data_IF_061722537639
#
_entry.id   IF_061722537639
#
_cell.length_a   1.000
_cell.length_b   1.000
_cell.length_c   1.000
_cell.angle_alpha   90.00
_cell.angle_beta   90.00
_cell.angle_gamma   90.00
#
_symmetry.space_group_name_H-M   'P 1'
#
loop_
_entity.id
_entity.type
_entity.pdbx_description
1 polymer ?
#
# COMPACT_ATOMS: atom_id res chain seq x y z
N UNK A 1 62.51 -20.45 14.21
CA UNK A 1 62.56 -19.21 15.27
C UNK A 1 61.87 -18.25 14.87
N UNK A 2 60.43 -18.04 15.99
CA UNK A 2 59.32 -17.00 15.35
C UNK A 2 59.44 -16.27 16.00
N UNK A 3 59.16 -15.07 15.37
CA UNK A 3 58.62 -13.89 15.80
C UNK A 3 57.40 -13.45 14.92
N UNK A 4 56.71 -12.44 15.38
CA UNK A 4 55.60 -11.92 15.63
C UNK A 4 54.73 -11.44 14.40
N UNK A 5 53.42 -11.94 14.56
CA UNK A 5 52.19 -10.92 15.31
C UNK A 5 52.13 -9.56 14.55
N UNK A 6 51.12 -9.27 14.02
CA UNK A 6 50.97 -8.62 14.16
C UNK A 6 49.14 -8.31 13.67
N UNK A 7 48.78 -7.96 14.62
CA UNK A 7 47.44 -8.00 15.03
C UNK A 7 46.68 -6.94 13.54
N UNK A 8 45.95 -7.16 12.83
CA UNK A 8 44.88 -6.14 11.89
C UNK A 8 43.95 -6.17 13.20
N UNK A 9 43.95 -5.06 14.05
CA UNK A 9 42.73 -4.17 14.12
C UNK A 9 41.90 -4.21 13.20
N UNK A 10 40.89 -4.97 12.94
CA UNK A 10 39.61 -4.52 12.41
C UNK A 10 38.98 -3.51 13.22
N UNK A 11 38.85 -2.32 13.66
CA UNK A 11 38.23 -0.99 13.72
C UNK A 11 37.03 -1.47 13.11
N UNK A 12 36.24 -2.16 13.93
CA UNK A 12 34.80 -1.95 13.70
C UNK A 12 34.43 -0.88 14.08
N UNK A 13 34.64 0.46 13.78
CA UNK A 13 33.81 1.48 13.96
C UNK A 13 32.05 1.25 14.15
N UNK A 14 31.60 0.63 15.17
CA UNK A 14 30.36 1.04 15.25
C UNK A 14 29.71 2.65 15.02
N UNK A 15 29.69 2.70 13.76
CA UNK A 15 28.83 3.92 13.44
C UNK A 15 27.26 3.87 14.43
N UNK A 16 27.52 4.53 15.31
CA UNK A 16 26.21 4.86 15.69
C UNK A 16 25.20 6.12 14.96
N UNK A 17 24.40 5.27 14.60
CA UNK A 17 23.73 6.63 13.71
C UNK A 17 23.08 7.10 14.16
N UNK A 18 22.89 8.63 14.15
CA UNK A 18 21.69 9.17 14.51
C UNK A 18 20.03 8.96 14.27
N UNK A 19 19.19 9.35 15.00
CA UNK A 19 17.72 8.90 14.86
C UNK A 19 17.48 9.81 13.93
N UNK A 20 17.92 10.33 13.19
CA UNK A 20 17.74 11.15 11.72
C UNK A 20 18.13 10.38 10.95
N UNK A 21 19.30 9.62 10.99
CA UNK A 21 19.74 8.26 9.92
C UNK A 21 19.26 7.35 10.14
N UNK A 22 18.77 6.79 11.25
CA UNK A 22 17.56 5.88 11.51
C UNK A 22 16.51 6.00 10.82
N UNK A 23 16.00 6.56 10.72
CA UNK A 23 14.52 7.00 10.15
C UNK A 23 15.11 7.06 8.72
N UNK A 24 15.41 7.61 7.89
CA UNK A 24 16.00 7.75 6.52
C UNK A 24 16.38 6.26 6.28
N UNK A 25 16.90 5.50 6.61
CA UNK A 25 17.16 3.97 6.02
C UNK A 25 16.19 3.26 6.58
N UNK A 26 15.69 3.84 7.53
CA UNK A 26 13.83 2.81 7.94
C UNK A 26 13.05 2.84 6.78
N UNK A 27 12.84 4.36 5.83
CA UNK A 27 11.63 5.07 4.84
C UNK A 27 12.61 4.35 3.78
N UNK A 28 13.84 4.62 3.45
CA UNK A 28 14.68 3.85 2.46
C UNK A 28 13.95 1.90 1.88
N UNK A 29 14.11 1.77 3.27
CA UNK A 29 13.91 0.00 3.59
C UNK A 29 12.52 -0.66 3.54
N UNK A 30 11.71 0.56 3.86
CA UNK A 30 10.09 0.65 3.80
C UNK A 30 9.81 0.28 2.08
N UNK A 31 10.43 2.03 1.52
CA UNK A 31 10.19 2.40 0.22
C UNK A 31 10.73 0.68 -1.16
N UNK A 32 11.88 0.83 -0.48
CA UNK A 32 12.42 -0.69 -1.47
C UNK A 32 11.00 -1.88 -1.04
N UNK A 33 10.70 -1.88 0.39
CA UNK A 33 9.82 -3.48 0.26
C UNK A 33 8.25 -3.42 -0.34
N UNK A 34 8.07 -1.89 -0.50
CA UNK A 34 7.25 -1.60 -0.90
C UNK A 34 6.80 -2.13 -2.69
N UNK A 35 8.04 -1.71 -3.50
CA UNK A 35 8.12 -2.51 -4.98
C UNK A 35 8.33 -3.84 -4.68
N UNK A 36 8.21 -5.27 -4.17
CA UNK A 36 8.35 -6.18 -4.49
C UNK A 36 6.85 -6.46 -3.94
N UNK A 37 5.82 -5.85 -3.31
CA UNK A 37 4.63 -6.75 -2.16
C UNK A 37 3.67 -5.99 -2.85
N UNK A 38 2.68 -6.92 -2.90
CA UNK A 38 1.25 -6.93 -3.64
C UNK A 38 0.10 -5.46 -2.69
N UNK A 39 0.43 -5.43 -1.56
CA UNK A 39 -0.49 -3.68 -1.50
C UNK A 39 0.29 -2.60 -1.55
N UNK A 40 -0.73 -1.35 -1.86
CA UNK A 40 0.01 0.50 -1.85
C UNK A 40 -0.19 0.74 -0.25
N UNK A 41 0.66 1.18 0.21
CA UNK A 41 0.70 1.42 1.19
C UNK A 41 1.19 3.24 1.14
N UNK A 42 -0.38 4.06 2.12
CA UNK A 42 -0.21 5.54 2.01
C UNK A 42 1.19 6.53 2.50
N UNK A 43 1.18 7.13 2.66
CA UNK A 43 2.44 7.93 3.33
C UNK A 43 2.60 7.91 4.59
N UNK A 44 1.12 8.05 5.76
CA UNK A 44 1.32 7.89 6.55
C UNK A 44 1.57 6.59 7.19
N UNK A 45 1.00 5.66 6.49
CA UNK A 45 1.60 4.42 7.19
C UNK A 45 3.00 3.88 6.66
N UNK A 46 3.60 4.34 5.92
CA UNK A 46 4.88 4.12 5.84
C UNK A 46 5.71 5.24 6.79
N UNK A 47 5.29 6.36 7.25
CA UNK A 47 5.90 6.90 8.28
C UNK A 47 5.58 6.70 10.10
N UNK A 48 4.50 5.96 10.15
CA UNK A 48 3.74 5.41 11.05
C UNK A 48 5.05 3.96 11.63
N UNK A 49 5.54 3.55 10.35
CA UNK A 49 5.90 2.02 10.50
C UNK A 49 7.54 2.58 10.68
N UNK A 50 8.00 3.73 9.96
CA UNK A 50 9.60 4.32 10.33
C UNK A 50 9.23 4.53 11.82
N UNK A 51 8.90 5.46 11.94
CA UNK A 51 8.26 5.90 13.67
C UNK A 51 8.47 4.86 14.32
N UNK A 52 7.84 3.85 14.35
CA UNK A 52 8.37 2.27 15.34
C UNK A 52 9.00 2.02 14.82
N UNK A 53 9.93 1.85 14.34
CA UNK A 53 11.61 1.19 14.37
C UNK A 53 12.31 1.89 14.35
N UNK A 54 12.03 3.36 14.54
CA UNK A 54 12.88 4.44 14.97
C UNK A 54 13.43 4.25 16.79
N UNK A 55 11.72 4.38 17.19
CA UNK A 55 11.62 3.81 18.67
C UNK A 55 11.88 2.25 19.33
N UNK A 56 11.98 1.31 18.21
CA UNK A 56 12.51 -0.06 18.83
C UNK A 56 13.89 0.29 18.89
N UNK A 57 14.74 0.71 17.83
CA UNK A 57 16.13 0.95 17.17
C UNK A 57 16.58 2.18 19.00
N UNK A 58 15.96 3.38 19.02
CA UNK A 58 16.37 3.96 20.59
C UNK A 58 16.11 3.09 21.95
N UNK A 59 14.79 2.00 22.06
CA UNK A 59 14.89 1.12 22.67
C UNK A 59 15.82 0.00 22.83
N UNK A 60 16.64 0.15 22.00
CA UNK A 60 17.75 -1.00 22.17
C UNK A 60 18.80 -0.73 22.54
N UNK A 61 19.16 0.06 22.07
CA UNK A 61 20.22 1.16 22.09
C UNK A 61 20.03 1.64 24.41
N UNK A 62 19.57 1.79 24.18
CA UNK A 62 18.95 2.14 26.10
C UNK A 62 19.55 0.76 26.63
N UNK A 63 19.20 -0.57 26.01
CA UNK A 63 18.92 -2.48 26.64
C UNK A 63 20.92 -2.40 26.07
N UNK A 64 21.48 -1.82 25.41
CA UNK A 64 22.58 -2.62 24.76
C UNK A 64 22.44 -3.26 23.70
N UNK A 65 21.75 -3.37 23.17
CA UNK A 65 21.80 -3.94 21.59
C UNK A 65 21.99 -3.45 20.86
N UNK A 66 23.03 -4.08 20.56
CA UNK A 66 23.57 -3.75 18.80
C UNK A 66 23.10 -3.90 17.60
N UNK A 67 23.25 -2.53 16.68
CA UNK A 67 22.47 -3.13 15.40
C UNK A 67 22.78 -4.32 14.62
N UNK A 68 23.96 -4.93 14.97
CA UNK A 68 24.61 -6.05 14.41
C UNK A 68 23.73 -6.99 15.02
N UNK A 69 23.28 -7.15 16.49
CA UNK A 69 23.10 -8.17 16.86
C UNK A 69 21.61 -8.47 16.48
N UNK A 70 20.75 -7.71 16.06
CA UNK A 70 19.44 -7.87 14.89
C UNK A 70 19.49 -9.18 14.05
N UNK A 71 20.57 -8.68 12.88
CA UNK A 71 21.07 -9.60 11.94
C UNK A 71 21.20 -11.34 12.18
N UNK A 72 21.85 -11.56 13.62
CA UNK A 72 22.01 -12.70 14.19
C UNK A 72 20.35 -12.97 14.62
N UNK A 73 19.40 -12.45 15.21
CA UNK A 73 17.99 -12.84 15.47
C UNK A 73 17.35 -12.97 14.22
N UNK A 74 17.72 -13.05 12.95
CA UNK A 74 16.79 -13.55 11.68
C UNK A 74 16.04 -12.59 11.53
N UNK A 75 15.75 -11.11 12.59
CA UNK A 75 14.43 -10.65 12.36
C UNK A 75 14.55 -9.18 11.48
N UNK A 76 13.51 -9.54 10.46
CA UNK A 76 13.41 -8.14 9.55
C UNK A 76 12.33 -7.13 10.01
N UNK A 77 13.22 -6.06 10.99
CA UNK A 77 12.42 -5.30 11.74
C UNK A 77 11.46 -4.22 11.04
N UNK A 78 11.87 -3.94 9.79
CA UNK A 78 11.29 -3.07 9.01
C UNK A 78 10.35 -3.85 8.42
N UNK A 79 9.88 -5.07 7.82
CA UNK A 79 8.64 -5.04 7.73
C UNK A 79 7.78 -6.04 9.04
N UNK A 80 8.30 -6.42 10.39
CA UNK A 80 7.26 -6.58 11.56
C UNK A 80 7.07 -5.31 11.67
N UNK A 81 7.80 -4.12 11.72
CA UNK A 81 7.24 -2.59 12.15
C UNK A 81 6.09 -2.38 11.19
N UNK A 82 5.70 -2.82 9.95
CA UNK A 82 4.43 -2.25 8.56
C UNK A 82 3.88 -3.28 9.39
N UNK A 83 3.89 -4.73 9.51
CA UNK A 83 2.72 -5.57 10.11
C UNK A 83 2.21 -5.26 11.06
N UNK A 84 2.65 -4.44 12.53
CA UNK A 84 2.70 -4.03 13.60
C UNK A 84 1.60 -3.11 13.35
N UNK A 85 2.03 -1.87 12.63
CA UNK A 85 1.19 -1.09 12.20
C UNK A 85 -0.04 -1.04 11.78
N UNK A 86 0.25 -1.95 10.95
CA UNK A 86 -1.06 -2.29 10.03
C UNK A 86 -1.99 -2.99 11.01
N UNK A 87 -1.64 -3.89 11.82
CA UNK A 87 -2.26 -4.98 12.82
C UNK A 87 -2.87 -3.91 13.96
N UNK A 88 -2.28 -2.85 14.59
CA UNK A 88 -3.14 -1.58 14.81
C UNK A 88 -3.80 -1.14 14.33
N UNK A 89 -3.90 -0.52 13.31
CA UNK A 89 -5.15 -0.01 12.32
C UNK A 89 -6.02 -0.76 12.49
N UNK A 90 -6.17 -2.38 11.99
CA UNK A 90 -7.22 -3.26 11.91
C UNK A 90 -7.61 -3.51 12.82
N UNK A 91 -7.06 -2.93 14.88
CA UNK A 91 -7.66 -3.89 15.90
C UNK A 91 -7.92 -1.82 16.14
N UNK A 92 -8.29 -0.93 15.34
CA UNK A 92 -8.40 0.25 15.82
C UNK A 92 -10.43 -0.11 15.99
N UNK A 93 -11.06 0.94 16.59
CA UNK A 93 -12.54 0.43 16.52
C UNK A 93 -12.95 1.32 14.64
N UNK A 94 -14.03 0.63 14.04
CA UNK A 94 -13.68 1.43 13.14
C UNK A 94 -14.72 2.47 13.06
N UNK A 95 -14.62 3.72 12.92
CA UNK A 95 -15.21 4.97 12.98
C UNK A 95 -16.22 5.05 11.89
N UNK A 96 -17.42 5.44 12.17
CA UNK A 96 -18.30 5.60 11.59
C UNK A 96 -18.74 6.71 11.01
N UNK A 97 -18.87 6.27 9.42
CA UNK A 97 -18.62 7.58 8.47
C UNK A 97 -19.63 7.10 7.27
N UNK A 98 -19.72 8.32 6.06
CA UNK A 98 -20.48 8.13 5.24
C UNK A 98 -19.03 7.61 4.13
N UNK A 99 -19.33 6.00 3.56
CA UNK A 99 -18.31 5.71 2.41
C UNK A 99 -18.32 6.45 1.39
N UNK A 100 -19.53 7.10 0.72
CA UNK A 100 -19.81 7.94 -0.41
C UNK A 100 -19.29 9.24 -0.26
N UNK A 101 -19.46 9.58 0.90
CA UNK A 101 -18.87 11.39 1.18
C UNK A 101 -17.32 11.37 1.01
N UNK A 102 -17.18 9.89 1.49
CA UNK A 102 -15.27 10.00 1.51
C UNK A 102 -14.71 9.61 -0.02
N UNK A 103 -15.55 8.67 -0.42
CA UNK A 103 -14.66 8.52 -2.32
C UNK A 103 -15.15 10.28 -2.69
N UNK A 104 -16.32 10.75 -2.13
CA UNK A 104 -16.02 12.22 -3.02
C UNK A 104 -14.88 13.65 -2.76
N UNK A 105 -14.18 12.90 -1.70
CA UNK A 105 -13.35 13.80 -1.04
C UNK A 105 -11.81 12.76 -1.81
N UNK A 106 -12.13 11.74 -2.06
CA UNK A 106 -10.54 11.29 -2.83
C UNK A 106 -11.13 11.81 -4.39
N UNK A 107 -11.62 12.01 -4.57
CA UNK A 107 -11.98 12.45 -6.34
C UNK A 107 -11.42 13.99 -6.03
N UNK A 108 -12.30 14.99 -5.09
CA UNK A 108 -11.29 16.22 -5.01
C UNK A 108 -9.88 16.50 -4.61
N UNK A 109 -9.55 15.59 -3.91
CA UNK A 109 -8.19 15.63 -4.11
C UNK A 109 -7.62 15.42 -5.21
N UNK A 110 -7.65 14.23 -5.76
CA UNK A 110 -6.99 13.58 -6.81
C UNK A 110 -7.23 14.77 -8.02
N UNK A 111 -8.08 15.84 -8.04
CA UNK A 111 -8.28 16.87 -9.16
C UNK A 111 -7.53 17.82 -9.11
N UNK A 112 -7.49 17.95 -7.31
CA UNK A 112 -6.54 19.00 -6.68
C UNK A 112 -4.63 18.76 -7.03
N UNK A 113 -4.76 17.79 -6.65
CA UNK A 113 -3.26 17.04 -7.12
C UNK A 113 -2.56 17.48 -8.83
N UNK A 114 -4.22 16.80 -9.49
CA UNK A 114 -3.52 17.02 -11.07
C UNK A 114 -3.58 18.20 -11.84
N UNK A 115 -4.54 19.29 -10.71
CA UNK A 115 -4.91 20.51 -11.84
C UNK A 115 -5.92 20.06 -12.79
N UNK A 116 -6.66 19.27 -13.13
CA UNK A 116 -7.20 18.93 -14.35
C UNK A 116 -8.32 17.78 -13.80
N UNK A 117 -9.86 18.28 -14.04
CA UNK A 117 -10.93 17.23 -13.54
C UNK A 117 -10.41 15.78 -13.74
N UNK A 118 -11.37 15.11 -12.85
CA UNK A 118 -10.61 13.56 -13.12
C UNK A 118 -12.30 13.02 -13.71
N UNK A 119 -12.26 12.37 -14.94
CA UNK A 119 -13.20 12.06 -15.52
C UNK A 119 -14.32 10.78 -14.72
N UNK A 120 -15.27 11.11 -14.40
CA UNK A 120 -16.05 10.22 -13.37
C UNK A 120 -16.96 9.77 -14.47
N UNK A 121 -16.65 8.45 -14.70
CA UNK A 121 -17.77 7.49 -15.35
C UNK A 121 -18.39 7.15 -14.49
N UNK A 122 -18.82 6.82 -13.38
CA UNK A 122 -19.72 6.46 -12.34
C UNK A 122 -19.20 7.43 -10.77
N UNK A 123 -20.44 8.11 -10.57
CA UNK A 123 -20.21 8.86 -9.31
C UNK A 123 -19.82 7.67 -7.93
N UNK A 124 -19.51 8.20 -6.96
CA UNK A 124 -19.39 7.68 -5.44
C UNK A 124 -20.62 7.60 -5.29
N UNK A 125 -21.09 6.36 -5.10
CA UNK A 125 -21.92 6.04 -4.81
C UNK A 125 -22.34 4.57 -3.86
N UNK A 126 -22.55 4.44 -2.80
CA UNK A 126 -23.26 3.81 -1.27
C UNK A 126 -23.79 2.38 -2.33
N UNK A 127 -23.65 1.30 -1.65
CA UNK A 127 -24.17 0.24 -2.06
C UNK A 127 -25.09 0.01 -0.95
N UNK A 128 -23.95 0.33 0.14
CA UNK A 128 -24.74 -0.36 1.80
C UNK A 128 -24.32 0.77 3.02
N UNK A 129 -24.16 0.51 3.99
CA UNK A 129 -23.67 1.13 4.72
C UNK A 129 -22.34 1.01 4.86
N UNK A 130 -21.87 0.24 4.91
CA UNK A 130 -20.38 -0.47 4.84
C UNK A 130 -20.02 -0.92 3.37
N UNK A 131 -20.34 -0.67 2.37
CA UNK A 131 -19.55 -0.60 0.91
C UNK A 131 -20.03 0.61 -0.29
N UNK A 132 -18.88 1.16 -0.42
CA UNK A 132 -19.22 2.09 -1.57
C UNK A 132 -17.89 2.21 -2.57
N UNK A 133 -18.50 2.51 -3.86
CA UNK A 133 -17.69 2.52 -4.75
C UNK A 133 -17.51 3.44 -5.90
N UNK A 134 -16.62 4.25 -6.45
CA UNK A 134 -16.84 4.78 -8.17
C UNK A 134 -16.25 4.32 -8.75
N UNK A 135 -16.25 5.01 -10.47
CA UNK A 135 -15.63 4.00 -11.54
C UNK A 135 -15.08 5.72 -12.37
N UNK A 136 -13.95 6.00 -12.52
CA UNK A 136 -12.91 6.71 -12.81
C UNK A 136 -12.75 6.26 -14.20
N UNK A 137 -12.73 7.07 -15.28
CA UNK A 137 -12.41 6.94 -17.05
C UNK A 137 -10.86 6.87 -17.06
N UNK A 138 -10.04 5.88 -17.99
CA UNK A 138 -8.74 6.34 -18.47
C UNK A 138 -8.13 7.18 -18.73
N UNK A 139 -7.18 8.39 -18.75
CA UNK A 139 -6.38 9.13 -19.14
C UNK A 139 -5.82 8.15 -20.54
N UNK A 140 -4.79 9.17 -21.16
CA UNK A 140 -3.97 8.40 -22.34
C UNK A 140 -2.96 8.23 -21.57
N UNK A 141 -3.02 8.49 -20.34
CA UNK A 141 -1.05 8.08 -19.76
C UNK A 141 -1.48 7.27 -19.45
N UNK A 142 -2.35 6.97 -18.78
CA UNK A 142 -3.11 5.56 -17.82
C UNK A 142 -2.49 4.25 -18.53
N UNK A 143 -1.88 3.58 -17.88
CA UNK A 143 -1.31 2.66 -18.25
C UNK A 143 -2.20 1.51 -18.75
N UNK A 144 -2.16 0.59 -19.33
CA UNK A 144 -3.25 -0.64 -20.39
C UNK A 144 -3.58 -1.52 -19.08
N UNK A 145 -4.81 -1.51 -19.32
CA UNK A 145 -5.44 -2.85 -18.13
C UNK A 145 -6.63 -3.80 -18.38
N UNK A 146 -7.13 -4.97 -18.45
CA UNK A 146 -8.14 -5.01 -18.74
C UNK A 146 -7.75 -5.80 -19.70
N UNK A 147 -8.96 -6.87 -20.14
CA UNK A 147 -8.74 -7.37 -21.66
C UNK A 147 -8.15 -7.26 -22.83
N UNK A 148 -9.28 -5.56 -22.76
CA UNK A 148 -9.16 -4.66 -24.07
C UNK A 148 -7.85 -3.78 -23.93
N UNK A 149 -7.33 -3.70 -22.36
CA UNK A 149 -6.04 -2.66 -22.75
C UNK A 149 -6.85 -0.86 -22.28
N UNK A 150 -8.15 -0.85 -22.14
CA UNK A 150 -9.19 -0.14 -21.66
C UNK A 150 -10.26 -0.08 -20.80
N UNK A 151 -9.94 -0.80 -19.80
CA UNK A 151 -11.08 -0.74 -18.73
C UNK A 151 -10.99 0.76 -17.65
N UNK A 152 -11.75 1.63 -17.33
CA UNK A 152 -12.12 1.82 -16.04
C UNK A 152 -11.65 1.39 -14.93
N UNK A 153 -11.11 1.93 -14.28
CA UNK A 153 -10.55 2.04 -12.96
C UNK A 153 -11.32 2.31 -11.68
N UNK A 154 -12.06 1.12 -11.10
CA UNK A 154 -12.82 1.34 -10.15
C UNK A 154 -12.17 0.91 -8.58
N UNK A 155 -12.85 2.29 -7.81
CA UNK A 155 -12.02 2.33 -6.68
C UNK A 155 -12.94 1.73 -5.29
N UNK A 156 -13.12 1.52 -4.63
CA UNK A 156 -13.81 0.94 -3.50
C UNK A 156 -13.28 1.20 -2.25
N UNK A 157 -14.22 1.09 -1.57
CA UNK A 157 -13.63 1.39 -0.01
C UNK A 157 -14.95 0.65 0.46
N UNK A 158 -14.82 -0.33 1.90
CA UNK A 158 -15.43 -1.78 1.72
C UNK A 158 -15.13 -1.73 3.52
N UNK A 159 -16.24 -2.20 4.36
CA UNK A 159 -16.00 -2.57 5.80
C UNK A 159 -16.06 -4.26 5.75
N UNK A 160 -15.26 -5.21 5.61
CA UNK A 160 -15.69 -6.68 5.26
C UNK A 160 -16.70 -6.88 6.77
N UNK A 161 -17.51 -7.91 6.24
CA UNK A 161 -18.05 -8.36 7.66
C UNK A 161 -17.28 -9.74 7.88
N UNK A 162 -15.84 -9.38 8.56
CA UNK A 162 -15.67 -10.88 9.50
C UNK A 162 -16.19 -11.53 10.60
N UNK A 163 -16.95 -12.49 10.32
CA UNK A 163 -17.46 -13.31 11.11
C UNK A 163 -17.25 -12.96 13.13
N UNK A 164 -17.56 -12.20 13.32
CA UNK A 164 -17.75 -12.37 14.95
C UNK A 164 -17.18 -11.19 15.74
N UNK A 165 -17.07 -10.03 14.63
CA UNK A 165 -16.15 -8.76 15.15
C UNK A 165 -16.91 -7.68 15.08
N UNK A 166 -17.45 -6.65 15.68
CA UNK A 166 -18.49 -5.95 15.44
C UNK A 166 -18.15 -4.66 14.41
N UNK A 167 -16.74 -4.82 14.19
CA UNK A 167 -16.34 -3.42 13.26
C UNK A 167 -15.18 -3.89 13.12
N UNK A 168 -15.08 -4.41 11.43
CA UNK A 168 -13.67 -4.86 10.64
C UNK A 168 -13.66 -3.35 10.47
N UNK A 169 -12.39 -2.95 10.27
CA UNK A 169 -11.27 -1.90 9.56
C UNK A 169 -12.10 -1.54 7.90
N UNK A 170 -11.98 -0.57 7.77
CA UNK A 170 -12.33 -0.17 6.57
C UNK A 170 -11.16 -0.77 5.07
N UNK A 171 -11.38 -0.92 4.23
CA UNK A 171 -10.52 -1.61 3.41
C UNK A 171 -10.68 -0.54 1.95
N UNK A 172 -9.35 -0.61 1.42
CA UNK A 172 -9.47 0.29 -0.15
C UNK A 172 -9.00 -0.54 -0.70
N UNK A 173 -9.70 -0.82 -2.23
CA UNK A 173 -9.52 -1.63 -3.22
C UNK A 173 -9.56 -0.43 -4.84
N UNK A 174 -8.25 -1.07 -5.08
CA UNK A 174 -8.41 -0.60 -7.03
C UNK A 174 -8.54 -1.74 -7.39
N UNK A 175 -9.36 -1.75 -8.27
CA UNK A 175 -9.63 -2.65 -9.64
C UNK A 175 -9.19 -2.24 -10.76
N UNK A 176 -9.12 -3.01 -11.61
CA UNK A 176 -9.66 -2.77 -13.36
C UNK A 176 -11.26 -3.16 -13.35
N UNK A 177 -11.55 -2.70 -14.35
CA UNK A 177 -13.31 -3.68 -14.30
C UNK A 177 -13.18 -4.78 -14.90
N UNK A 178 -13.77 -5.76 -14.00
CA UNK A 178 -14.07 -6.94 -14.91
C UNK A 178 -15.17 -7.55 -13.82
N UNK A 179 -16.59 -7.79 -14.50
CA UNK A 179 -17.40 -8.61 -13.97
C UNK A 179 -17.33 -9.90 -13.78
N UNK A 180 -16.43 -10.80 -14.30
CA UNK A 180 -16.02 -12.02 -14.53
C UNK A 180 -14.98 -12.76 -13.57
N UNK A 181 -14.96 -12.52 -12.44
CA UNK A 181 -14.37 -12.91 -11.17
C UNK A 181 -12.68 -13.62 -11.27
N UNK A 182 -12.20 -13.34 -12.15
CA UNK A 182 -10.72 -12.53 -11.84
C UNK A 182 -9.93 -10.95 -11.55
N UNK A 183 -9.92 -11.14 -10.59
CA UNK A 183 -9.84 -9.83 -9.98
C UNK A 183 -8.45 -9.45 -9.62
N UNK A 184 -7.46 -8.87 -10.94
CA UNK A 184 -6.57 -8.57 -10.20
C UNK A 184 -7.01 -6.97 -9.10
N UNK A 185 -7.11 -7.05 -8.31
CA UNK A 185 -6.79 -6.08 -7.03
C UNK A 185 -5.83 -5.82 -6.73
N UNK A 186 -5.68 -4.30 -6.50
CA UNK A 186 -4.88 -3.96 -5.49
C UNK A 186 -5.22 -3.09 -4.68
N UNK A 187 -4.91 -3.73 -3.29
CA UNK A 187 -4.80 -2.80 -2.08
C UNK A 187 -4.35 -1.60 -1.87
N UNK A 188 -5.07 -0.51 -1.30
CA UNK A 188 -4.33 0.41 -0.58
C UNK A 188 -4.93 0.48 0.87
N UNK A 189 -3.36 0.39 1.64
CA UNK A 189 -3.69 0.53 3.05
C UNK A 189 -2.88 1.92 3.41
N UNK A 190 -4.15 2.13 3.89
CA UNK A 190 -4.40 3.61 5.14
C UNK A 190 -4.82 3.40 6.35
N UNK A 191 -4.63 4.28 6.95
CA UNK A 191 -4.88 4.07 8.55
C UNK A 191 -6.46 4.41 8.40
N UNK A 192 -7.04 4.40 9.59
CA UNK A 192 -8.64 4.12 9.79
C UNK A 192 -9.23 5.40 9.28
N UNK A 193 -9.93 5.74 8.54
CA UNK A 193 -10.40 6.95 8.47
C UNK A 193 -11.44 7.97 9.12
N UNK A 194 -10.52 7.69 10.66
CA UNK A 194 -11.52 8.91 11.83
C UNK A 194 -11.91 10.40 11.13
N UNK A 195 -12.93 10.38 11.68
CA UNK A 195 -13.49 12.16 10.97
C UNK A 195 -12.62 13.10 11.04
N UNK A 196 -11.22 13.18 12.25
CA UNK A 196 -10.49 13.86 12.22
C UNK A 196 -9.33 13.56 11.21
N UNK A 197 -9.23 12.74 10.60
CA UNK A 197 -8.15 11.77 9.83
C UNK A 197 -8.68 11.64 8.46
N UNK A 198 -10.26 11.80 8.11
CA UNK A 198 -10.47 11.93 6.75
C UNK A 198 -10.19 12.07 6.04
N UNK A 199 -10.21 13.60 5.99
CA UNK A 199 -9.15 14.65 4.82
C UNK A 199 -8.04 14.18 4.40
N UNK A 200 -7.26 14.13 5.43
CA UNK A 200 -6.06 13.65 5.11
C UNK A 200 -5.79 12.18 4.47
N UNK A 201 -6.61 11.03 4.88
CA UNK A 201 -6.70 9.77 4.25
C UNK A 201 -7.10 9.67 3.36
N UNK A 202 -7.98 10.76 2.90
CA UNK A 202 -8.96 11.19 1.61
C UNK A 202 -7.85 11.90 0.20
N UNK A 203 -6.48 12.56 1.04
CA UNK A 203 -5.82 13.18 0.38
C UNK A 203 -4.70 12.55 -0.11
N UNK A 204 -4.52 11.56 0.80
CA UNK A 204 -3.43 10.27 0.23
C UNK A 204 -4.11 9.34 -0.42
N UNK A 205 -5.26 8.76 -0.41
CA UNK A 205 -5.38 7.95 -1.21
C UNK A 205 -6.18 8.73 -2.54
N UNK A 206 -6.35 9.67 -2.78
CA UNK A 206 -6.84 10.77 -3.91
C UNK A 206 -5.40 10.52 -4.70
N UNK A 207 -3.94 10.88 -4.15
CA UNK A 207 -2.76 10.87 -4.49
C UNK A 207 -2.03 9.42 -5.49
N UNK A 208 -2.64 8.26 -4.69
CA UNK A 208 -2.55 7.07 -5.65
C UNK A 208 -3.47 7.01 -6.25
N UNK A 209 -4.15 7.34 -6.29
CA UNK A 209 -5.64 7.36 -7.71
C UNK A 209 -5.23 8.22 -8.79
N UNK A 210 -4.66 9.44 -8.46
CA UNK A 210 -4.28 10.17 -9.95
C UNK A 210 -2.74 9.48 -10.42
N UNK A 211 -1.92 9.08 -9.04
CA UNK A 211 -0.82 8.53 -9.35
C UNK A 211 -0.87 7.27 -10.56
N UNK A 212 -2.02 6.29 -10.42
CA UNK A 212 -2.44 5.55 -11.15
C UNK A 212 -2.96 5.73 -12.47
N UNK A 213 -3.61 6.74 -12.22
CA UNK A 213 -4.41 7.15 -13.73
C UNK A 213 -2.88 8.05 -14.29
N UNK A 214 -2.21 8.69 -14.11
CA UNK A 214 -0.83 9.02 -14.53
C UNK A 214 0.10 8.37 -15.21
N UNK A 215 -0.24 6.78 -14.61
CA UNK A 215 0.92 6.23 -14.71
C UNK A 215 2.01 6.10 -13.93
N UNK A 216 1.93 7.23 -13.41
CA UNK A 216 3.35 7.60 -12.19
C UNK A 216 3.06 6.09 -11.11
N UNK A 217 2.25 5.44 -10.59
CA UNK A 217 1.57 4.06 -9.99
C UNK A 217 1.69 2.81 -10.94
N UNK A 218 2.41 1.87 -11.44
CA UNK A 218 1.67 0.64 -11.68
C UNK A 218 1.11 -0.33 -9.98
N UNK A 219 -0.23 -0.84 -10.43
CA UNK A 219 -0.76 -0.99 -9.15
C UNK A 219 -0.64 -2.42 -9.21
N UNK A 220 -0.55 -3.06 -10.65
CA UNK A 220 -0.56 -4.64 -10.47
C UNK A 220 0.44 -4.44 -11.53
N UNK A 221 1.85 -5.53 -10.73
CA UNK A 221 3.69 -5.43 -11.51
C UNK A 221 3.05 -6.01 -12.56
N UNK A 222 4.52 -5.67 -13.53
CA UNK A 222 4.41 -5.74 -15.07
C UNK A 222 4.71 -6.76 -15.50
N UNK A 223 4.37 -8.00 -15.15
CA UNK A 223 4.46 -9.27 -15.43
C UNK A 223 3.14 -9.66 -16.82
N UNK A 224 2.14 -8.76 -16.94
CA UNK A 224 1.56 -9.30 -17.93
C UNK A 224 1.79 -8.51 -19.85
N UNK A 225 2.58 -9.08 -19.86
CA UNK A 225 2.93 -9.35 -21.22
C UNK A 225 1.72 -9.40 -21.95
N UNK A 226 1.11 -9.07 -22.94
CA UNK A 226 -0.16 -9.87 -23.68
C UNK A 226 0.38 -11.02 -24.09
N UNK A 227 0.51 -12.50 -23.54
CA UNK A 227 1.02 -13.44 -23.48
C UNK A 227 -0.15 -14.07 -24.09
N UNK A 228 -0.42 -13.92 -25.41
CA UNK A 228 -1.52 -15.09 -27.02
C UNK A 228 -2.39 -15.97 -25.32
N UNK A 229 -3.71 -15.60 -25.28
CA UNK A 229 -4.49 -15.88 -25.36
C UNK A 229 -4.71 -17.31 -26.61
N UNK A 230 -3.78 -18.19 -26.43
CA UNK A 230 -4.09 -19.42 -26.95
C UNK A 230 -5.40 -19.98 -27.40
N UNK A 231 -6.55 -19.27 -27.89
CA UNK A 231 -7.61 -20.01 -28.24
C UNK A 231 -7.25 -21.63 -28.62
N UNK A 232 -8.14 -22.10 -27.33
CA UNK A 232 -8.39 -23.83 -27.67
C UNK A 232 -9.46 -23.53 -28.45
N UNK A 233 -9.19 -23.78 -29.71
CA UNK A 233 -10.16 -24.43 -30.26
C UNK A 233 -10.32 -25.68 -30.24
N UNK A 234 -11.39 -26.41 -29.81
CA UNK A 234 -11.99 -27.37 -29.27
C UNK A 234 -13.79 -27.69 -29.68
N UNK A 235 -14.19 -27.54 -30.34
CA UNK A 235 -15.38 -28.13 -30.75
C UNK A 235 -15.21 -29.48 -30.74
N UNK A 236 -16.43 -30.21 -30.23
CA UNK A 236 -17.11 -31.22 -30.71
C UNK A 236 -18.70 -31.30 -29.93
N UNK A 237 -19.43 -31.19 -30.64
CA UNK A 237 -21.15 -31.10 -30.53
C UNK A 237 -20.61 -32.67 -31.01
N UNK A 238 -21.36 -33.64 -30.02
CA UNK A 238 -21.36 -35.14 -30.53
C UNK A 238 -22.76 -34.95 -30.62
N UNK A 239 -23.55 -35.73 -31.85
CA UNK A 239 -25.30 -35.87 -32.00
C UNK A 239 -24.97 -37.24 -31.31
#
# INVERSE_FOLDING_TARGET
MLTMSSTLCVNSATRLFTPHEAAIIAAARLSSAQSATRPIYTPSVLRAAADLLAEVWAASERHGVAPADWETLHCELAPLALQARIAAFHRAPAPDIDPAELLTEVVRAAELQDGEPVHLVEAPTAINADDAYMVLGRRAETPAWGPRGDAPLVVMLTRPARSGVAAAPWEWTLAPDVPDGTVNTACVIAPPPFPSMAPTVAAEVGAIVSGVLTGAIHPWGGANRPGRFRRASGARVAR
#
